data_IF_527719671582
#
_entry.id   IF_527719671582
#
_cell.length_a   1.000
_cell.length_b   1.000
_cell.length_c   1.000
_cell.angle_alpha   90.00
_cell.angle_beta   90.00
_cell.angle_gamma   90.00
#
_symmetry.space_group_name_H-M   'P 1'
#
loop_
_entity.id
_entity.type
_entity.pdbx_description
1 polymer ?
#
# COMPACT_ATOMS: atom_id res chain seq x y z
N UNK A 1 50.09 43.50 14.90
CA UNK A 1 49.09 44.16 14.64
C UNK A 1 48.78 44.31 13.23
N UNK A 2 47.02 43.55 12.72
CA UNK A 2 46.70 43.79 11.12
C UNK A 2 47.56 42.93 10.64
N UNK A 3 46.74 42.51 9.43
CA UNK A 3 45.80 42.12 9.26
C UNK A 3 45.22 41.11 8.75
N UNK A 4 43.72 40.42 8.98
CA UNK A 4 43.09 39.41 8.93
C UNK A 4 41.31 39.88 8.49
N UNK A 5 40.63 40.65 7.80
CA UNK A 5 39.63 41.01 8.46
C UNK A 5 38.27 41.68 7.33
N UNK A 6 39.21 41.22 5.87
CA UNK A 6 38.62 42.09 5.09
C UNK A 6 37.71 40.81 4.10
N UNK A 7 38.40 39.53 4.22
CA UNK A 7 37.86 38.53 3.52
C UNK A 7 36.58 37.74 3.15
N UNK A 8 35.69 37.98 4.56
CA UNK A 8 34.75 36.94 4.94
C UNK A 8 33.50 38.12 4.36
N UNK A 9 33.21 39.30 4.32
CA UNK A 9 32.26 40.46 4.18
C UNK A 9 31.79 39.72 2.28
N UNK A 10 32.77 39.79 2.00
CA UNK A 10 32.17 39.68 0.34
C UNK A 10 31.69 38.71 -0.11
N UNK A 11 32.28 37.60 0.47
CA UNK A 11 31.42 35.79 0.24
C UNK A 11 30.01 35.85 0.48
N UNK A 12 29.56 36.48 1.82
CA UNK A 12 28.06 36.24 1.96
C UNK A 12 27.05 37.28 1.11
N UNK A 13 27.69 38.66 0.50
CA UNK A 13 26.87 39.31 -0.35
C UNK A 13 26.79 38.93 -1.84
N UNK A 14 27.59 37.68 -2.31
CA UNK A 14 27.55 37.34 -3.62
C UNK A 14 26.52 35.74 -3.40
N UNK A 15 25.72 35.26 -2.29
CA UNK A 15 25.32 34.20 -2.03
C UNK A 15 23.42 34.58 -1.84
N UNK A 16 23.61 35.95 -1.36
CA UNK A 16 22.12 36.60 -1.67
C UNK A 16 21.68 37.51 -3.01
N UNK A 17 22.72 37.93 -3.36
CA UNK A 17 22.42 37.89 -5.45
C UNK A 17 21.90 36.82 -6.07
N UNK A 18 22.33 35.34 -5.91
CA UNK A 18 21.54 34.36 -6.35
C UNK A 18 20.28 34.31 -5.85
N UNK A 19 20.26 34.31 -5.11
CA UNK A 19 18.28 33.55 -4.02
C UNK A 19 17.39 34.45 -4.68
N UNK A 20 17.65 35.43 -5.22
CA UNK A 20 16.76 36.65 -5.45
C UNK A 20 16.25 36.43 -6.98
N UNK A 21 17.43 36.82 -7.69
CA UNK A 21 16.94 36.17 -9.03
C UNK A 21 16.40 34.90 -9.44
N UNK A 22 15.97 33.73 -8.33
CA UNK A 22 15.32 33.03 -9.09
C UNK A 22 14.15 32.63 -8.75
N UNK A 23 13.35 33.67 -7.78
CA UNK A 23 11.83 33.84 -7.51
C UNK A 23 11.34 34.54 -8.15
N UNK A 24 11.76 35.29 -9.32
CA UNK A 24 11.13 36.52 -10.31
C UNK A 24 10.97 35.22 -11.84
N UNK A 25 11.64 33.64 -11.85
CA UNK A 25 11.71 33.35 -13.07
C UNK A 25 10.37 32.08 -12.92
N UNK A 26 10.03 31.89 -11.32
CA UNK A 26 9.08 30.46 -10.71
C UNK A 26 7.91 31.54 -11.20
N UNK A 27 7.45 32.82 -10.77
CA UNK A 27 6.34 33.39 -11.25
C UNK A 27 5.69 33.27 -12.69
N UNK A 28 6.92 34.13 -13.31
CA UNK A 28 6.50 34.24 -14.65
C UNK A 28 6.08 32.82 -15.51
N UNK A 29 6.27 31.53 -15.19
CA UNK A 29 5.79 30.32 -15.49
C UNK A 29 4.30 29.91 -15.14
N UNK A 30 3.91 30.55 -14.35
CA UNK A 30 2.70 30.25 -14.10
C UNK A 30 1.38 31.25 -14.79
N UNK A 31 1.56 31.70 -15.58
CA UNK A 31 0.80 32.93 -16.49
C UNK A 31 0.26 32.17 -17.98
N UNK A 32 1.24 31.45 -18.47
CA UNK A 32 1.47 31.28 -19.70
C UNK A 32 0.73 29.76 -20.18
N UNK A 33 -0.08 29.51 -18.76
CA UNK A 33 -0.53 28.24 -19.49
C UNK A 33 -2.29 28.36 -20.00
N UNK A 34 -2.16 27.65 -21.36
CA UNK A 34 -3.56 27.87 -22.08
C UNK A 34 -4.77 27.49 -21.21
N UNK A 35 -6.08 27.94 -21.47
CA UNK A 35 -6.97 27.31 -20.77
C UNK A 35 -7.24 25.91 -20.79
N UNK A 36 -7.80 24.76 -20.13
CA UNK A 36 -8.16 23.47 -20.39
C UNK A 36 -9.21 23.13 -21.11
N UNK A 37 -9.12 22.36 -22.36
CA UNK A 37 -9.93 23.14 -23.02
C UNK A 37 -11.61 21.93 -22.53
N UNK A 38 -12.84 22.82 -22.35
CA UNK A 38 -13.75 22.62 -21.97
C UNK A 38 -14.09 21.15 -22.77
N UNK A 39 -14.56 20.48 -21.43
CA UNK A 39 -14.89 19.22 -21.13
C UNK A 39 -16.51 18.94 -22.14
N UNK A 40 -15.88 18.22 -23.01
CA UNK A 40 -16.96 17.79 -24.03
C UNK A 40 -18.46 17.51 -23.44
N UNK A 41 -19.51 17.79 -23.66
CA UNK A 41 -20.57 17.36 -22.65
C UNK A 41 -20.88 16.04 -23.23
N UNK A 42 -21.25 14.99 -22.33
CA UNK A 42 -21.71 13.60 -22.31
C UNK A 42 -22.71 13.69 -23.31
N UNK A 43 -22.99 12.97 -24.20
CA UNK A 43 -24.42 12.99 -24.71
C UNK A 43 -25.41 12.67 -23.64
N UNK A 44 -26.65 13.19 -23.86
CA UNK A 44 -27.68 13.05 -22.82
C UNK A 44 -28.25 11.39 -23.24
N UNK A 45 -28.45 10.87 -21.61
CA UNK A 45 -29.42 9.66 -21.85
C UNK A 45 -30.56 9.28 -22.27
N UNK A 46 -30.93 8.62 -23.01
CA UNK A 46 -32.10 8.25 -23.63
C UNK A 46 -33.30 8.63 -22.61
N UNK A 47 -34.72 9.13 -22.79
CA UNK A 47 -35.73 9.15 -21.99
C UNK A 47 -35.76 7.86 -21.27
N UNK A 48 -35.79 7.55 -19.93
CA UNK A 48 -36.09 6.12 -19.13
C UNK A 48 -37.07 6.50 -19.74
N UNK A 49 -37.94 5.35 -19.61
CA UNK A 49 -39.33 5.07 -19.56
C UNK A 49 -40.02 5.29 -17.99
N UNK A 50 -41.49 5.39 -17.90
CA UNK A 50 -41.84 5.99 -17.19
C UNK A 50 -41.68 5.50 -15.97
N UNK A 51 -41.56 6.08 -14.72
CA UNK A 51 -41.65 5.85 -13.16
C UNK A 51 -42.70 5.30 -12.79
N UNK A 52 -43.22 4.48 -12.86
CA UNK A 52 -44.13 3.92 -11.50
C UNK A 52 -43.24 3.54 -10.28
N UNK A 53 -43.61 4.43 -9.38
CA UNK A 53 -42.91 4.96 -7.87
C UNK A 53 -42.98 3.59 -7.33
N UNK A 54 -42.20 2.29 -7.96
CA UNK A 54 -41.39 1.47 -7.12
C UNK A 54 -40.64 2.05 -6.11
N UNK A 55 -41.31 1.79 -4.38
CA UNK A 55 -40.29 2.26 -3.60
C UNK A 55 -39.60 1.76 -3.36
N UNK A 56 -38.02 2.22 -2.74
CA UNK A 56 -37.09 1.46 -2.19
C UNK A 56 -38.06 0.30 -0.94
N UNK A 57 -37.11 -1.08 -1.18
CA UNK A 57 -37.88 -1.78 -0.35
C UNK A 57 -37.56 -1.55 1.21
N UNK A 58 -38.04 -1.87 2.46
CA UNK A 58 -37.38 -1.45 3.57
C UNK A 58 -36.18 -1.88 4.41
N UNK A 59 -35.48 -0.65 4.75
CA UNK A 59 -34.53 -1.15 5.51
C UNK A 59 -34.38 -2.75 6.35
N UNK A 60 -35.11 -3.38 6.55
CA UNK A 60 -34.92 -4.77 6.37
C UNK A 60 -34.99 -6.18 5.26
N UNK A 61 -35.02 -5.28 4.05
CA UNK A 61 -34.51 -6.06 3.25
C UNK A 61 -33.60 -7.44 3.33
N UNK A 62 -33.76 -8.52 3.66
CA UNK A 62 -33.40 -9.35 3.10
C UNK A 62 -32.15 -9.69 2.56
N UNK A 63 -31.11 -10.30 2.49
CA UNK A 63 -29.89 -10.40 1.08
C UNK A 63 -30.37 -10.90 0.15
N UNK A 64 -31.35 -11.40 -0.41
CA UNK A 64 -31.92 -12.10 -1.30
C UNK A 64 -32.70 -11.02 -1.84
N UNK A 65 -32.73 -9.71 -1.51
CA UNK A 65 -33.10 -8.55 -2.60
C UNK A 65 -32.30 -7.60 -3.19
N UNK A 66 -31.07 -7.77 -2.81
CA UNK A 66 -30.05 -7.19 -3.15
C UNK A 66 -29.60 -7.48 -4.38
N UNK A 67 -29.56 -9.40 -4.41
CA UNK A 67 -28.83 -10.21 -4.98
C UNK A 67 -29.52 -10.01 -6.63
N UNK A 68 -30.95 -9.46 -6.62
CA UNK A 68 -31.61 -9.85 -7.78
C UNK A 68 -31.20 -8.90 -8.88
N UNK A 69 -30.53 -7.23 -8.02
CA UNK A 69 -29.52 -7.01 -9.32
C UNK A 69 -28.40 -7.56 -9.36
N UNK A 70 -27.50 -7.54 -7.91
CA UNK A 70 -26.46 -8.23 -7.85
C UNK A 70 -25.72 -9.86 -7.98
N UNK A 71 -26.23 -10.29 -9.03
CA UNK A 71 -26.29 -11.66 -9.08
C UNK A 71 -24.87 -12.19 -9.24
N UNK A 72 -23.64 -11.29 -9.49
CA UNK A 72 -22.55 -11.14 -9.61
C UNK A 72 -21.60 -11.93 -8.43
N UNK A 73 -22.66 -10.45 -7.32
CA UNK A 73 -21.70 -10.47 -6.33
C UNK A 73 -21.37 -12.00 -5.34
N UNK A 74 -22.10 -12.78 -5.49
CA UNK A 74 -22.14 -14.28 -4.57
C UNK A 74 -21.50 -15.74 -5.57
N UNK A 75 -20.62 -15.03 -6.73
CA UNK A 75 -19.98 -15.82 -7.71
C UNK A 75 -18.72 -16.24 -7.20
N UNK A 76 -17.79 -15.41 -6.02
CA UNK A 76 -16.58 -15.47 -6.34
C UNK A 76 -16.13 -16.87 -5.48
N UNK A 77 -15.00 -17.51 -5.96
CA UNK A 77 -14.71 -19.07 -5.09
C UNK A 77 -14.43 -18.47 -3.40
N UNK A 78 -13.56 -17.62 -3.10
CA UNK A 78 -13.61 -16.72 -1.61
C UNK A 78 -14.39 -15.82 -1.25
N UNK A 79 -15.57 -16.13 -0.97
CA UNK A 79 -16.31 -15.21 -0.35
C UNK A 79 -16.26 -14.75 1.22
N UNK A 80 -16.57 -13.24 1.25
CA UNK A 80 -16.79 -12.93 2.65
C UNK A 80 -17.50 -13.53 3.19
N UNK A 81 -17.62 -14.04 4.49
CA UNK A 81 -18.31 -14.64 5.59
C UNK A 81 -19.62 -13.81 5.86
N UNK A 82 -19.67 -12.80 5.58
CA UNK A 82 -20.85 -11.64 6.17
C UNK A 82 -21.42 -11.20 4.83
N UNK A 83 -21.16 -11.82 3.73
CA UNK A 83 -21.71 -11.62 1.95
C UNK A 83 -23.33 -11.59 2.45
N UNK A 84 -23.96 -12.52 2.78
CA UNK A 84 -25.41 -12.57 3.04
C UNK A 84 -25.71 -11.35 4.00
N UNK A 85 -25.04 -10.17 4.35
CA UNK A 85 -25.31 -9.06 5.35
C UNK A 85 -24.81 -8.03 4.68
N UNK A 86 -25.70 -7.32 3.71
CA UNK A 86 -25.64 -6.35 2.61
C UNK A 86 -25.46 -5.62 3.64
N UNK A 87 -26.26 -4.78 4.58
CA UNK A 87 -26.70 -3.67 5.02
C UNK A 87 -25.92 -3.47 5.92
N UNK A 88 -24.34 -4.79 6.38
CA UNK A 88 -23.90 -4.69 7.47
C UNK A 88 -22.57 -3.34 7.03
N UNK A 89 -22.55 -3.72 5.79
CA UNK A 89 -21.55 -2.34 5.18
C UNK A 89 -21.80 -1.39 4.28
N UNK A 90 -23.13 -1.86 3.65
CA UNK A 90 -24.00 -0.93 2.15
C UNK A 90 -24.92 0.04 3.12
N UNK A 91 -24.86 1.06 3.13
CA UNK A 91 -26.20 1.89 3.57
C UNK A 91 -27.38 2.11 2.22
N UNK A 92 -28.18 1.43 2.00
CA UNK A 92 -29.41 1.60 1.18
C UNK A 92 -29.57 3.24 1.53
N UNK A 93 -29.82 3.37 0.28
CA UNK A 93 -30.91 4.71 0.32
C UNK A 93 -31.72 4.83 -0.82
N UNK A 94 -31.40 4.60 -1.72
CA UNK A 94 -31.92 4.58 -3.24
C UNK A 94 -30.87 3.87 -4.13
N UNK A 95 -31.78 2.77 -5.31
CA UNK A 95 -30.64 2.07 -5.81
C UNK A 95 -29.61 3.34 -6.87
N UNK A 96 -30.11 4.28 -6.71
CA UNK A 96 -28.54 5.04 -7.59
C UNK A 96 -27.58 5.93 -6.21
N UNK A 97 -27.84 5.86 -5.03
CA UNK A 97 -27.22 6.13 -3.79
C UNK A 97 -27.20 5.76 -2.56
N UNK A 98 -27.19 4.48 -2.92
CA UNK A 98 -26.41 3.63 -1.91
C UNK A 98 -24.79 3.48 -1.88
N UNK A 99 -24.23 3.74 -0.94
CA UNK A 99 -23.01 3.50 -0.22
C UNK A 99 -22.35 2.45 0.08
N UNK A 100 -20.87 2.30 -0.42
CA UNK A 100 -19.97 1.41 0.55
C UNK A 100 -19.04 2.60 1.34
N UNK A 101 -18.90 2.02 2.76
CA UNK A 101 -18.00 3.41 3.62
C UNK A 101 -16.50 1.75 4.26
N UNK A 102 -15.83 2.21 3.51
CA UNK A 102 -14.62 1.32 3.77
C UNK A 102 -14.24 1.81 5.11
N UNK A 103 -14.89 2.62 6.05
CA UNK A 103 -14.15 3.33 7.25
C UNK A 103 -15.01 1.72 8.31
N UNK A 104 -15.90 0.91 7.79
CA UNK A 104 -16.81 0.11 8.27
C UNK A 104 -15.92 -1.65 8.30
N UNK A 105 -14.56 -1.42 7.78
CA UNK A 105 -14.08 -2.92 7.80
C UNK A 105 -13.28 -2.94 9.28
N UNK A 106 -12.98 -1.67 9.91
CA UNK A 106 -12.25 -1.89 11.20
C UNK A 106 -12.85 -1.95 12.51
N UNK A 107 -14.35 -1.78 12.17
CA UNK A 107 -15.23 -2.33 12.81
C UNK A 107 -15.33 -3.85 13.52
N UNK A 108 -14.89 -4.17 12.73
CA UNK A 108 -14.72 -6.47 13.04
C UNK A 108 -12.91 -6.29 12.80
N UNK A 109 -12.44 -5.69 11.72
CA UNK A 109 -10.62 -6.52 11.53
C UNK A 109 -10.20 -5.45 11.99
N UNK A 110 -9.25 -5.62 13.64
CA UNK A 110 -8.72 -5.50 14.65
C UNK A 110 -7.41 -5.73 13.74
N UNK A 111 -6.54 -5.68 12.41
CA UNK A 111 -5.29 -6.10 12.13
C UNK A 111 -4.54 -5.29 12.87
N UNK A 112 -4.47 -3.87 13.24
CA UNK A 112 -3.44 -3.39 13.57
C UNK A 112 -3.46 -3.54 15.49
N UNK A 113 -2.56 -4.41 15.85
CA UNK A 113 -2.14 -4.23 17.76
C UNK A 113 -1.85 -2.93 18.16
N UNK A 114 -1.89 -3.55 19.29
CA UNK A 114 -1.56 -2.41 20.27
C UNK A 114 0.32 -2.02 20.07
N UNK A 115 0.70 -3.49 20.06
CA UNK A 115 2.51 -2.98 19.73
C UNK A 115 2.51 -2.78 18.43
N UNK A 116 2.24 -3.00 17.30
CA UNK A 116 3.04 -2.12 16.10
C UNK A 116 2.43 -1.36 16.17
N UNK A 117 3.81 -0.87 15.73
CA UNK A 117 4.57 0.66 15.52
C UNK A 117 4.25 0.90 14.32
N UNK A 118 3.93 0.30 13.35
CA UNK A 118 4.41 0.84 11.56
C UNK A 118 3.57 0.29 11.30
N UNK A 119 2.43 0.97 11.07
CA UNK A 119 1.40 0.50 9.94
C UNK A 119 1.30 1.08 8.70
N UNK A 120 0.87 -0.18 7.46
CA UNK A 120 1.07 0.64 6.67
C UNK A 120 0.36 1.58 5.81
N UNK A 121 1.01 2.54 4.96
CA UNK A 121 0.53 3.42 4.40
C UNK A 121 -1.23 3.44 4.09
N UNK A 122 -1.18 3.05 3.11
CA UNK A 122 -2.74 2.23 2.80
C UNK A 122 -4.00 1.82 3.86
N UNK A 123 -3.34 1.25 4.60
CA UNK A 123 -3.95 0.95 5.99
C UNK A 123 -4.38 1.81 6.70
N UNK A 124 -3.01 2.84 7.31
CA UNK A 124 -3.39 3.98 7.64
C UNK A 124 -4.28 4.61 7.63
N UNK A 125 -4.98 4.72 5.76
CA UNK A 125 -5.44 5.63 4.91
C UNK A 125 -6.90 4.72 5.77
N UNK A 126 -7.15 4.13 5.39
CA UNK A 126 -8.16 3.41 5.37
C UNK A 126 -8.20 2.91 4.06
N UNK A 127 -7.75 2.70 2.79
CA UNK A 127 -7.46 1.71 1.88
C UNK A 127 -7.78 0.92 1.34
N UNK A 128 -8.68 0.20 2.57
CA UNK A 128 -8.38 -1.32 2.55
C UNK A 128 -9.10 -2.06 1.01
N UNK A 129 -9.77 -1.30 0.15
CA UNK A 129 -10.51 -1.79 -1.34
C UNK A 129 -8.95 -2.15 -2.23
N UNK A 130 -7.47 -1.20 -2.03
CA UNK A 130 -6.88 -1.34 -2.75
C UNK A 130 -6.18 -2.61 -2.96
N UNK A 131 -5.92 -3.00 -1.67
CA UNK A 131 -5.99 -4.96 -1.86
C UNK A 131 -7.02 -5.55 -1.77
N UNK A 132 -8.23 -5.67 -0.88
CA UNK A 132 -9.03 -6.57 -0.99
C UNK A 132 -9.91 -6.45 -1.71
N UNK A 133 -11.09 -7.32 -1.83
CA UNK A 133 -12.22 -7.30 -1.85
C UNK A 133 -13.41 -7.52 -1.10
N UNK A 134 -14.29 -6.88 -0.41
CA UNK A 134 -15.20 -7.37 0.71
C UNK A 134 -16.15 -7.95 0.27
N UNK A 135 -16.32 -8.14 -1.25
CA UNK A 135 -17.59 -9.19 -1.62
C UNK A 135 -17.11 -10.68 -1.65
N UNK A 136 -15.39 -10.92 -2.41
CA UNK A 136 -14.83 -11.93 -2.52
C UNK A 136 -14.27 -11.66 -3.46
N UNK A 137 -13.10 -12.91 -3.55
CA UNK A 137 -12.05 -13.01 -4.93
C UNK A 137 -12.53 -14.64 -5.25
N UNK A 138 -11.39 -14.92 -5.92
CA UNK A 138 -10.59 -16.27 -6.63
C UNK A 138 -9.81 -16.80 -5.76
N UNK A 139 -8.91 -15.50 -5.28
CA UNK A 139 -7.47 -15.77 -4.46
C UNK A 139 -7.95 -15.60 -3.47
N UNK A 140 -6.95 -16.05 -2.34
CA UNK A 140 -6.89 -16.36 -0.91
C UNK A 140 -6.78 -14.80 0.21
N UNK A 141 -7.84 -14.99 1.31
CA UNK A 141 -7.78 -14.24 1.64
C UNK A 141 -8.44 -12.59 1.27
N UNK A 142 -9.48 -13.03 0.10
CA UNK A 142 -9.92 -11.99 -0.39
C UNK A 142 -9.36 -11.08 -1.08
N UNK A 143 -7.87 -11.53 -1.97
CA UNK A 143 -7.14 -10.35 -2.24
C UNK A 143 -7.17 -10.10 -3.97
N UNK A 144 -7.25 -9.25 -4.49
CA UNK A 144 -7.69 -8.71 -5.86
C UNK A 144 -6.58 -9.25 -6.67
N UNK A 145 -5.52 -9.54 -6.35
CA UNK A 145 -4.15 -10.59 -6.92
C UNK A 145 -3.35 -11.30 -5.98
N UNK A 146 -3.15 -12.29 -6.29
CA UNK A 146 -2.63 -13.10 -5.34
C UNK A 146 -0.99 -12.80 -5.50
N UNK A 147 -0.68 -12.97 -3.96
CA UNK A 147 0.95 -13.14 -4.11
C UNK A 147 1.81 -11.69 -4.24
N UNK A 148 3.13 -11.86 -4.71
CA UNK A 148 3.76 -10.80 -5.10
C UNK A 148 3.09 -9.40 -6.13
N UNK A 149 2.42 -9.82 -6.82
CA UNK A 149 2.01 -9.28 -7.99
C UNK A 149 0.92 -7.74 -7.65
N UNK A 150 0.55 -8.55 -6.68
CA UNK A 150 -0.32 -7.23 -5.91
C UNK A 150 0.39 -6.10 -5.42
N UNK A 151 1.42 -6.49 -4.37
CA UNK A 151 2.33 -5.15 -3.88
C UNK A 151 3.13 -4.44 -5.33
N UNK A 152 3.12 -5.41 -6.26
CA UNK A 152 4.38 -4.76 -7.05
C UNK A 152 3.11 -3.72 -8.11
N UNK A 153 1.79 -3.38 -7.97
CA UNK A 153 1.04 -2.80 -8.17
C UNK A 153 1.61 -0.98 -8.06
N UNK A 154 1.65 -1.04 -6.80
CA UNK A 154 2.28 -0.14 -6.15
C UNK A 154 3.86 0.34 -6.23
N UNK A 155 4.25 -1.02 -5.51
CA UNK A 155 5.94 -0.98 -5.34
C UNK A 155 6.52 -1.51 -6.64
N UNK A 156 6.40 -0.24 -7.46
CA UNK A 156 7.01 -0.89 -9.07
C UNK A 156 8.83 -0.60 -9.54
N UNK A 157 8.94 0.59 -8.11
CA UNK A 157 10.58 0.14 -8.20
C UNK A 157 11.10 -0.71 -7.20
N UNK A 158 10.20 -1.38 -6.53
CA UNK A 158 11.14 -3.23 -6.34
C UNK A 158 10.76 -4.17 -7.36
N UNK A 159 9.43 -3.92 -7.95
CA UNK A 159 9.46 -4.76 -9.47
C UNK A 159 10.48 -4.83 -10.53
N UNK A 160 11.04 -3.34 -10.61
CA UNK A 160 11.88 -2.86 -11.89
C UNK A 160 13.03 -3.37 -11.05
N UNK A 161 13.77 -3.34 -9.85
CA UNK A 161 14.94 -3.69 -8.88
C UNK A 161 15.19 -5.09 -8.94
N UNK A 162 13.43 -6.02 -8.37
CA UNK A 162 13.58 -7.41 -8.83
C UNK A 162 14.02 -8.16 -10.52
N UNK A 163 13.41 -7.20 -11.33
CA UNK A 163 13.44 -7.50 -12.89
C UNK A 163 15.18 -7.10 -13.12
N UNK A 164 15.71 -6.18 -12.93
CA UNK A 164 17.15 -6.13 -12.86
C UNK A 164 18.13 -6.79 -12.08
N UNK A 165 18.08 -7.22 -11.60
CA UNK A 165 18.95 -8.51 -10.83
C UNK A 165 18.94 -10.00 -10.75
N UNK A 166 20.40 -10.11 -11.39
CA UNK A 166 20.05 -11.56 -11.31
C UNK A 166 19.51 -12.60 -10.88
N UNK A 167 19.76 -12.73 -9.15
CA UNK A 167 19.14 -13.86 -8.58
C UNK A 167 18.31 -13.15 -7.59
N UNK A 168 17.09 -13.44 -7.07
CA UNK A 168 15.86 -12.83 -6.84
C UNK A 168 15.65 -14.18 -5.77
N UNK A 169 15.69 -13.64 -4.39
CA UNK A 169 15.19 -15.00 -2.90
C UNK A 169 13.83 -15.79 -3.52
N UNK A 170 13.73 -16.26 -3.25
CA UNK A 170 13.09 -17.57 -3.40
C UNK A 170 11.65 -16.68 -3.41
N UNK A 171 11.33 -16.46 -2.14
CA UNK A 171 10.21 -16.10 -1.13
C UNK A 171 9.35 -14.63 -1.81
N UNK A 172 10.43 -14.34 -2.25
CA UNK A 172 10.32 -12.68 -2.77
C UNK A 172 9.24 -12.69 -4.38
N UNK A 173 9.45 -14.17 -4.79
CA UNK A 173 9.07 -14.43 -6.53
C UNK A 173 7.40 -14.78 -5.58
N UNK A 174 7.38 -15.33 -4.85
CA UNK A 174 5.62 -15.75 -5.11
C UNK A 174 5.04 -14.84 -3.82
N UNK A 175 5.19 -14.34 -2.52
CA UNK A 175 4.73 -13.41 -1.69
C UNK A 175 5.86 -12.99 -0.98
N UNK A 176 5.40 -11.65 -0.91
CA UNK A 176 6.28 -10.41 -0.29
C UNK A 176 5.23 -10.44 1.04
N UNK A 177 3.82 -10.91 1.60
CA UNK A 177 3.46 -11.24 2.90
C UNK A 177 4.11 -12.50 3.65
N UNK A 178 5.22 -13.07 3.09
CA UNK A 178 6.12 -14.39 3.59
C UNK A 178 6.63 -13.52 4.72
N UNK A 179 7.51 -12.90 4.51
CA UNK A 179 8.33 -11.78 5.37
C UNK A 179 7.73 -10.60 5.62
N UNK A 180 6.80 -9.75 4.92
CA UNK A 180 5.99 -8.43 5.59
C UNK A 180 4.61 -8.78 6.09
N UNK A 181 4.45 -7.92 6.80
CA UNK A 181 3.10 -7.93 7.47
C UNK A 181 2.21 -6.68 6.55
N UNK A 182 1.20 -7.11 5.55
CA UNK A 182 1.06 -5.85 4.77
C UNK A 182 -0.58 -5.00 5.10
N UNK A 183 -0.43 -5.22 6.41
CA UNK A 183 -1.10 -4.27 7.51
C UNK A 183 -0.37 -3.62 8.49
N UNK A 184 0.76 -4.06 9.27
CA UNK A 184 1.29 -3.61 10.08
C UNK A 184 2.19 -4.36 10.81
N UNK A 185 3.67 -3.78 11.89
CA UNK A 185 4.14 -4.78 12.46
C UNK A 185 4.88 -4.00 13.51
N UNK A 186 5.24 -4.58 14.53
CA UNK A 186 5.88 -4.19 15.85
C UNK A 186 7.59 -3.20 15.24
N UNK A 187 8.02 -3.99 13.99
CA UNK A 187 9.51 -4.02 13.24
C UNK A 187 8.97 -2.97 12.25
N UNK A 188 10.44 -2.20 11.92
CA UNK A 188 10.55 -1.06 10.67
C UNK A 188 9.67 -2.04 9.37
N UNK A 189 9.69 -1.17 8.33
CA UNK A 189 9.46 -1.88 6.92
C UNK A 189 8.28 -3.38 7.14
N UNK A 190 7.23 -3.16 8.09
CA UNK A 190 6.51 -4.36 8.77
C UNK A 190 6.67 -5.64 8.98
N UNK A 191 8.43 -5.91 9.11
CA UNK A 191 8.78 -7.31 9.16
C UNK A 191 7.99 -8.06 9.92
N UNK A 192 7.81 -9.31 9.72
CA UNK A 192 6.65 -10.10 10.79
C UNK A 192 7.62 -10.47 12.15
N UNK A 193 9.27 -10.64 11.88
CA UNK A 193 10.37 -11.28 12.82
C UNK A 193 11.01 -9.71 12.81
N UNK A 194 11.60 -9.45 14.32
CA UNK A 194 12.91 -8.57 13.93
C UNK A 194 14.05 -9.70 13.95
N UNK A 195 15.04 -8.31 13.46
CA UNK A 195 16.35 -8.89 13.29
C UNK A 195 16.60 -10.20 12.72
N UNK A 196 17.75 -10.76 12.64
CA UNK A 196 17.80 -12.21 11.67
C UNK A 196 17.12 -13.31 12.26
N UNK A 197 15.94 -13.04 13.30
CA UNK A 197 15.37 -14.47 13.73
C UNK A 197 14.25 -14.32 12.29
N UNK A 198 14.19 -13.53 11.68
CA UNK A 198 13.46 -13.19 10.63
C UNK A 198 14.08 -13.93 9.19
N UNK A 199 15.21 -14.04 9.03
CA UNK A 199 15.89 -14.95 8.32
C UNK A 199 15.98 -16.11 8.54
N UNK A 200 16.68 -16.75 10.10
CA UNK A 200 16.91 -18.27 10.58
C UNK A 200 15.34 -18.88 10.58
N UNK A 201 14.38 -18.24 10.49
CA UNK A 201 13.14 -18.50 10.42
C UNK A 201 12.90 -20.03 9.69
N UNK A 202 13.54 -19.63 8.64
CA UNK A 202 13.62 -20.36 7.61
C UNK A 202 15.18 -21.10 7.12
N UNK A 203 16.01 -20.50 7.37
CA UNK A 203 16.99 -21.03 7.42
C UNK A 203 18.20 -21.48 8.70
N UNK A 204 17.69 -22.43 9.22
CA UNK A 204 17.68 -23.51 10.32
C UNK A 204 18.96 -24.25 10.19
N UNK A 205 19.74 -24.37 9.24
CA UNK A 205 20.89 -24.33 9.24
C UNK A 205 22.31 -24.05 9.85
N UNK A 206 21.95 -22.38 9.02
CA UNK A 206 22.56 -21.39 9.32
C UNK A 206 22.24 -20.59 10.78
N UNK A 207 21.19 -20.92 11.66
CA UNK A 207 20.88 -20.95 12.72
C UNK A 207 21.70 -21.55 13.78
N UNK A 208 21.88 -23.02 13.57
CA UNK A 208 22.67 -24.34 14.03
C UNK A 208 24.16 -23.84 14.09
N UNK A 209 24.41 -23.43 13.15
CA UNK A 209 25.69 -23.27 12.34
C UNK A 209 26.09 -21.83 13.53
N UNK A 210 25.38 -20.92 13.60
CA UNK A 210 25.69 -19.79 14.17
C UNK A 210 25.48 -20.20 16.04
N UNK A 211 24.87 -20.50 16.34
CA UNK A 211 24.60 -21.14 18.01
C UNK A 211 25.81 -21.71 18.19
N UNK A 212 26.40 -22.53 17.29
CA UNK A 212 27.34 -24.07 17.52
C UNK A 212 28.88 -23.46 17.34
N UNK A 213 28.94 -22.01 16.30
CA UNK A 213 29.96 -21.62 15.99
C UNK A 213 31.23 -21.43 17.14
N UNK A 214 32.18 -21.66 17.56
CA UNK A 214 33.02 -21.18 18.56
C UNK A 214 33.61 -19.64 18.08
N UNK A 215 33.70 -19.04 16.94
CA UNK A 215 33.55 -17.87 17.00
C UNK A 215 32.78 -17.51 15.93
N UNK A 216 31.76 -16.37 16.44
CA UNK A 216 31.05 -15.52 15.24
C UNK A 216 31.31 -14.47 14.84
N UNK A 217 30.91 -14.36 13.82
CA UNK A 217 31.52 -13.31 12.98
C UNK A 217 30.82 -12.17 13.45
N UNK A 218 31.17 -11.11 14.02
CA UNK A 218 30.92 -9.87 14.72
C UNK A 218 29.48 -9.27 13.95
N UNK A 219 29.80 -9.13 12.46
CA UNK A 219 28.74 -8.70 11.51
C UNK A 219 27.38 -9.12 11.50
N UNK A 220 27.33 -10.62 12.19
CA UNK A 220 26.50 -11.17 12.33
C UNK A 220 25.16 -10.68 13.61
N UNK A 221 26.56 -10.19 14.59
CA UNK A 221 25.66 -10.04 15.97
C UNK A 221 25.44 -8.93 16.14
N UNK A 222 25.61 -7.92 15.37
CA UNK A 222 25.53 -6.13 16.00
C UNK A 222 25.01 -5.76 14.45
N UNK A 223 24.66 -4.45 15.26
CA UNK A 223 23.62 -3.52 13.57
C UNK A 223 22.71 -4.38 13.30
N UNK A 224 22.71 -4.32 11.52
CA UNK A 224 21.84 -4.93 10.94
C UNK A 224 21.97 -6.85 10.49
N UNK A 225 22.56 -7.45 11.56
CA UNK A 225 23.07 -8.85 11.40
C UNK A 225 23.09 -8.95 9.88
N UNK A 226 21.81 -10.01 9.18
CA UNK A 226 22.39 -10.45 8.20
C UNK A 226 22.22 -9.53 7.20
N UNK A 227 21.87 -8.59 7.27
CA UNK A 227 21.83 -7.17 6.52
C UNK A 227 22.58 -6.13 6.35
N UNK A 228 24.31 -6.72 7.30
CA UNK A 228 25.49 -5.93 6.98
C UNK A 228 25.51 -5.93 5.49
N UNK A 229 25.54 -7.52 5.24
CA UNK A 229 26.09 -7.95 3.90
C UNK A 229 24.95 -8.05 2.59
N UNK A 230 24.16 -8.67 3.24
CA UNK A 230 23.06 -9.38 2.74
C UNK A 230 21.90 -8.44 2.51
N UNK A 231 21.46 -8.55 0.68
CA UNK A 231 19.99 -7.98 0.37
C UNK A 231 19.32 -8.91 -0.08
N UNK A 232 18.10 -9.02 1.06
CA UNK A 232 17.25 -10.07 1.39
C UNK A 232 15.72 -10.41 -0.07
N UNK A 233 15.98 -9.31 -0.79
CA UNK A 233 15.23 -9.32 -2.20
C UNK A 233 15.41 -9.90 -3.18
N UNK A 234 17.08 -9.42 -3.91
CA UNK A 234 18.03 -9.62 -4.78
C UNK A 234 19.04 -9.67 -4.73
N UNK A 235 19.85 -10.09 -5.68
CA UNK A 235 21.30 -9.85 -5.41
C UNK A 235 22.26 -10.46 -6.91
N UNK A 236 23.24 -9.65 -7.17
CA UNK A 236 24.01 -10.24 -8.40
C UNK A 236 24.65 -11.09 -8.33
N UNK A 237 25.10 -11.66 -7.25
CA UNK A 237 26.10 -12.69 -6.49
C UNK A 237 24.42 -13.80 -6.21
N UNK A 238 24.98 -14.84 -6.38
CA UNK A 238 24.42 -15.71 -5.65
C UNK A 238 24.83 -16.31 -4.05
#
# INVERSE_FOLDING_TARGET
MRLIAGDIWNRWAAAIAIALTAISVVQARAAQQPPAPAAAAKPAAPPSAPAAARQAPPATAAAGACVSCHAAVPKHAAVHPKLADCVSCHVPKTRDAHAFDDKKCTVCHQMVKKNDKFVHGPVAAGECLACHDPHGSDEPAQVRVFGSDLCQKCHVDMKARLAEKRFTHAPVKEDCATCHNPHASPSKYQIRNDSAEQCLACHKTLRKELVTARVQHEAVAVDRECLNCHDPHASDFD
#
